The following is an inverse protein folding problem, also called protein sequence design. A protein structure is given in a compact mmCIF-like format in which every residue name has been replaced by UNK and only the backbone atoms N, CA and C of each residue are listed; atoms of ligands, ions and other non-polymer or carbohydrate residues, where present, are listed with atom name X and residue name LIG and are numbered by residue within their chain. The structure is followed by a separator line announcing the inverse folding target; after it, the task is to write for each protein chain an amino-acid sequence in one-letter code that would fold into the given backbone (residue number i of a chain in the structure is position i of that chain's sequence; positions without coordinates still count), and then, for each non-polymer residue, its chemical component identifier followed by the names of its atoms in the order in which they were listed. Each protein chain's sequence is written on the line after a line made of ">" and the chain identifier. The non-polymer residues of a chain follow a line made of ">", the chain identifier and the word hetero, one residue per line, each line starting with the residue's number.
data_IF_634735726083
#
_entry.id   IF_634735726083
#
_cell.length_a   1.000
_cell.length_b   1.000
_cell.length_c   1.000
_cell.angle_alpha   90.00
_cell.angle_beta   90.00
_cell.angle_gamma   90.00
#
_symmetry.space_group_name_H-M   'P 1'
#
loop_
_entity.id
_entity.type
_entity.pdbx_description
1 polymer ?
#
# COMPACT_ATOMS: atom_id res chain seq x y z
N UNK A 1 -26.35 -33.93 5.14
CA UNK A 1 -25.00 -33.64 4.93
C UNK A 1 -24.26 -33.76 4.31
N UNK A 2 -23.84 -34.46 3.91
CA UNK A 2 -22.50 -34.33 3.28
C UNK A 2 -22.96 -32.97 1.95
N UNK A 3 -23.87 -33.62 1.62
CA UNK A 3 -24.39 -32.32 0.39
C UNK A 3 -24.60 -30.59 0.72
N UNK A 4 -25.33 -30.76 2.00
CA UNK A 4 -25.44 -29.51 2.46
C UNK A 4 -23.80 -28.60 2.83
N UNK A 5 -22.70 -29.18 3.14
CA UNK A 5 -21.52 -28.93 3.28
C UNK A 5 -20.92 -28.27 2.21
N UNK A 6 -21.10 -28.87 0.88
CA UNK A 6 -20.40 -29.06 -0.46
C UNK A 6 -20.75 -27.52 -0.83
N UNK A 7 -22.89 -27.59 -0.64
CA UNK A 7 -23.38 -26.35 -1.18
C UNK A 7 -22.79 -25.37 -0.49
N UNK A 8 -22.37 -25.18 0.99
CA UNK A 8 -21.51 -23.90 1.90
C UNK A 8 -20.34 -23.73 1.43
N UNK A 9 -19.88 -24.86 1.32
CA UNK A 9 -17.94 -24.26 0.47
C UNK A 9 -17.91 -24.01 -1.08
N UNK A 10 -19.60 -23.94 -1.96
CA UNK A 10 -19.67 -23.73 -3.31
C UNK A 10 -20.06 -22.07 -2.99
N UNK A 11 -20.66 -21.36 -2.20
CA UNK A 11 -21.62 -20.39 -2.02
C UNK A 11 -20.44 -19.68 -1.13
N UNK A 12 -20.32 -20.24 0.21
CA UNK A 12 -19.22 -18.48 1.00
C UNK A 12 -17.57 -18.51 0.73
N UNK A 13 -17.84 -19.44 0.10
CA UNK A 13 -15.91 -19.74 -0.70
C UNK A 13 -15.62 -18.28 -1.56
N UNK A 14 -16.85 -18.12 -2.40
CA UNK A 14 -16.76 -17.10 -3.93
C UNK A 14 -17.38 -15.94 -3.35
N UNK A 15 -18.10 -16.19 -2.05
CA UNK A 15 -18.72 -14.44 -1.53
C UNK A 15 -17.79 -14.44 -0.66
N UNK A 16 -17.02 -14.65 -0.08
CA UNK A 16 -16.14 -13.75 0.68
C UNK A 16 -14.81 -13.89 0.04
N UNK A 17 -14.09 -14.25 -0.97
CA UNK A 17 -13.23 -13.73 -2.19
C UNK A 17 -14.13 -12.20 -2.61
N UNK A 18 -15.32 -12.24 -3.19
CA UNK A 18 -15.88 -10.83 -4.10
C UNK A 18 -16.06 -10.17 -3.27
N UNK A 19 -16.35 -10.34 -1.92
CA UNK A 19 -16.33 -9.44 -0.76
C UNK A 19 -15.27 -8.66 -1.21
N UNK A 20 -13.85 -9.62 -0.69
CA UNK A 20 -12.19 -9.13 -0.74
C UNK A 20 -12.07 -7.98 -2.04
N UNK A 21 -12.62 -8.64 -3.24
CA UNK A 21 -11.75 -8.42 -4.20
C UNK A 21 -12.78 -6.68 -4.61
N UNK A 22 -14.45 -6.95 -4.52
CA UNK A 22 -14.81 -5.93 -4.40
C UNK A 22 -14.31 -4.55 -3.74
N UNK A 23 -14.31 -4.87 -2.30
CA UNK A 23 -12.91 -3.64 -1.19
C UNK A 23 -12.05 -3.26 -2.24
N UNK A 24 -10.90 -3.99 -2.44
CA UNK A 24 -9.73 -3.69 -3.34
C UNK A 24 -10.00 -2.80 -4.45
N UNK A 25 -11.28 -3.34 -5.44
CA UNK A 25 -11.71 -2.51 -6.53
C UNK A 25 -12.11 -1.37 -6.22
N UNK A 26 -13.30 -1.35 -5.36
CA UNK A 26 -13.39 0.09 -4.87
C UNK A 26 -12.85 1.05 -4.06
N UNK A 27 -11.64 0.88 -3.37
CA UNK A 27 -10.38 0.85 -2.78
C UNK A 27 -9.87 1.99 -4.09
N UNK A 28 -8.78 1.10 -4.85
CA UNK A 28 -8.45 1.49 -5.78
C UNK A 28 -9.17 3.00 -6.80
N UNK A 29 -10.13 2.65 -6.52
CA UNK A 29 -11.39 3.58 -7.66
C UNK A 29 -11.22 4.90 -6.69
N UNK A 30 -11.66 4.48 -5.19
CA UNK A 30 -11.04 5.40 -4.17
C UNK A 30 -9.84 6.10 -4.33
N UNK A 31 -8.92 5.61 -4.42
CA UNK A 31 -7.31 6.40 -4.50
C UNK A 31 -7.04 6.87 -5.63
N UNK A 32 -7.65 6.44 -6.73
CA UNK A 32 -7.38 7.27 -7.56
C UNK A 32 -8.77 8.40 -8.09
N UNK A 33 -9.58 8.10 -7.57
CA UNK A 33 -10.10 9.82 -7.81
C UNK A 33 -10.52 10.42 -6.68
N UNK A 34 -10.23 9.96 -5.35
CA UNK A 34 -9.99 11.12 -4.33
C UNK A 34 -8.87 10.58 -3.89
N UNK A 35 -7.59 11.23 -3.86
CA UNK A 35 -6.73 10.59 -3.19
C UNK A 35 -6.07 11.21 -1.69
N UNK A 36 -7.28 12.22 -1.22
CA UNK A 36 -6.92 12.66 0.12
C UNK A 36 -7.94 12.54 0.68
N UNK A 37 -8.94 11.57 0.59
CA UNK A 37 -9.77 10.55 1.45
C UNK A 37 -9.25 9.46 1.92
N UNK A 38 -7.87 9.09 1.47
CA UNK A 38 -7.44 8.33 1.54
C UNK A 38 -5.88 7.84 2.14
N UNK A 39 -5.67 6.99 3.20
CA UNK A 39 -4.54 6.83 3.67
C UNK A 39 -3.24 7.07 3.03
N UNK A 40 -3.41 5.88 1.62
CA UNK A 40 -2.46 5.95 0.64
C UNK A 40 -1.89 6.82 0.12
N UNK A 41 -2.84 7.93 -0.30
CA UNK A 41 -3.01 8.68 -1.00
C UNK A 41 -2.50 10.25 -0.37
N UNK A 42 -2.58 10.17 1.21
CA UNK A 42 -2.18 11.08 1.90
C UNK A 42 -0.46 10.64 1.83
N UNK A 43 -0.88 9.56 2.69
CA UNK A 43 0.89 9.36 2.39
C UNK A 43 1.74 9.52 0.96
N UNK A 44 1.14 8.95 0.13
CA UNK A 44 2.01 9.58 -0.75
C UNK A 44 1.86 10.56 -0.92
N UNK A 45 1.20 12.17 -0.98
CA UNK A 45 1.60 13.65 -1.19
C UNK A 45 2.70 13.66 0.16
N UNK A 46 2.53 13.43 1.16
CA UNK A 46 3.38 13.60 2.61
C UNK A 46 4.71 13.29 2.07
N UNK A 47 4.81 11.81 1.26
CA UNK A 47 6.16 11.41 0.61
C UNK A 47 7.01 12.46 -0.30
N UNK A 48 6.20 13.40 -1.06
CA UNK A 48 6.58 13.75 -2.02
C UNK A 48 6.91 15.38 -1.31
N UNK A 49 6.27 15.83 -0.31
CA UNK A 49 6.81 16.81 0.16
C UNK A 49 8.33 16.47 1.22
N UNK A 50 8.09 15.29 2.11
CA UNK A 50 9.33 14.62 2.57
C UNK A 50 10.60 14.76 1.96
N UNK A 51 10.17 14.12 0.40
CA UNK A 51 11.47 13.73 -0.74
C UNK A 51 11.88 15.23 -1.01
N UNK A 52 11.11 16.52 -1.26
CA UNK A 52 11.71 17.70 -1.14
C UNK A 52 12.30 18.43 -0.31
N UNK A 53 11.84 18.67 0.82
CA UNK A 53 12.88 19.08 2.47
C UNK A 53 13.85 18.21 2.55
N UNK A 54 14.07 16.72 2.02
CA UNK A 54 15.36 16.25 2.43
C UNK A 54 16.42 16.28 0.92
N UNK A 55 16.14 17.06 -0.09
CA UNK A 55 16.98 17.30 -1.55
C UNK A 55 17.48 18.71 -1.73
N UNK A 56 16.84 19.55 -0.77
CA UNK A 56 16.63 20.84 -0.60
C UNK A 56 18.11 20.99 -0.14
N UNK A 57 17.98 20.31 1.30
CA UNK A 57 19.08 20.82 2.13
C UNK A 57 20.05 18.98 2.29
N UNK A 58 21.26 19.26 1.58
CA UNK A 58 22.15 18.45 1.75
C UNK A 58 22.67 18.12 2.91
N UNK A 59 22.78 18.26 4.04
CA UNK A 59 22.75 18.02 5.05
C UNK A 59 21.89 16.83 5.82
N UNK A 60 20.82 16.91 5.22
CA UNK A 60 19.77 15.84 6.06
C UNK A 60 20.08 14.43 4.97
N UNK A 61 20.95 14.56 4.01
CA UNK A 61 21.36 13.66 3.17
C UNK A 61 21.12 11.92 4.10
N UNK A 62 21.67 12.25 4.87
CA UNK A 62 22.41 10.69 6.78
C UNK A 62 20.93 10.56 6.56
N UNK A 63 19.77 11.38 6.75
CA UNK A 63 18.74 11.12 7.87
C UNK A 63 18.02 10.42 6.55
N UNK A 64 17.60 11.10 5.26
CA UNK A 64 17.20 10.45 3.92
C UNK A 64 17.75 8.75 4.09
N UNK A 65 18.34 8.74 3.70
CA UNK A 65 19.17 7.19 3.69
C UNK A 65 18.39 6.29 4.77
N UNK A 66 19.35 7.14 5.82
CA UNK A 66 18.15 6.31 6.72
C UNK A 66 16.89 5.66 7.18
N UNK A 67 16.14 6.22 6.66
CA UNK A 67 15.14 6.65 6.57
C UNK A 67 14.36 5.66 5.60
N UNK A 68 14.97 5.99 4.51
CA UNK A 68 14.74 4.58 3.30
C UNK A 68 15.49 3.02 3.78
N UNK A 69 16.42 2.92 4.82
CA UNK A 69 17.60 1.83 4.91
C UNK A 69 16.09 1.18 6.08
N UNK A 70 15.53 1.79 6.73
CA UNK A 70 14.25 1.41 7.67
C UNK A 70 13.28 0.41 7.27
N UNK A 71 13.08 1.09 5.55
CA UNK A 71 11.69 0.81 4.91
C UNK A 71 12.02 -0.34 3.66
N UNK A 72 13.46 -0.48 3.76
CA UNK A 72 14.51 -1.53 2.88
C UNK A 72 14.03 -2.91 4.06
N UNK A 73 14.77 -2.25 5.23
CA UNK A 73 14.61 -3.82 6.37
C UNK A 73 12.88 -4.19 6.64
N UNK A 74 12.05 -3.15 6.86
CA UNK A 74 10.64 -3.67 6.92
C UNK A 74 10.57 -4.52 5.81
N UNK A 75 10.74 -4.02 4.43
CA UNK A 75 10.52 -5.05 3.27
C UNK A 75 10.86 -6.54 3.52
N UNK A 76 12.37 -6.71 3.54
CA UNK A 76 13.72 -7.62 3.51
C UNK A 76 12.58 -8.53 4.86
N UNK A 77 12.28 -7.71 5.70
CA UNK A 77 11.66 -8.61 6.84
C UNK A 77 10.31 -9.84 6.27
N UNK A 78 9.70 -8.73 5.91
CA UNK A 78 8.25 -9.36 5.48
C UNK A 78 8.82 -10.36 4.16
N UNK A 79 9.34 -10.09 2.88
CA UNK A 79 10.19 -11.22 2.03
C UNK A 79 10.80 -12.41 2.80
N UNK A 80 11.51 -12.05 3.70
CA UNK A 80 11.96 -13.61 4.29
C UNK A 80 11.06 -14.31 5.36
N UNK A 81 9.81 -13.29 5.53
CA UNK A 81 8.63 -14.27 6.37
C UNK A 81 8.01 -14.79 5.37
N UNK A 82 7.06 -13.76 4.05
CA UNK A 82 6.32 -14.84 2.86
C UNK A 82 7.65 -16.43 2.19
N UNK A 83 8.84 -15.79 2.29
CA UNK A 83 9.25 -17.23 1.72
C UNK A 83 9.14 -18.05 2.38
N UNK A 84 9.71 -17.96 3.86
CA UNK A 84 9.38 -19.29 4.77
C UNK A 84 8.04 -19.98 4.81
N UNK A 85 7.16 -18.99 5.29
CA UNK A 85 6.09 -18.89 5.30
C UNK A 85 5.61 -20.32 3.42
N UNK A 86 5.58 -19.96 2.29
CA UNK A 86 5.65 -20.30 1.08
C UNK A 86 6.61 -21.77 1.73
N UNK A 87 7.19 -22.00 1.90
CA UNK A 87 8.07 -23.23 1.96
C UNK A 87 7.74 -24.42 2.84
N UNK A 88 7.15 -23.85 3.98
CA UNK A 88 6.39 -24.72 5.05
C UNK A 88 4.67 -25.12 4.80
N UNK A 89 4.14 -24.22 3.85
CA UNK A 89 3.17 -24.59 3.06
C UNK A 89 3.59 -25.73 1.93
N UNK A 90 3.93 -25.61 1.12
CA UNK A 90 4.75 -26.66 0.71
C UNK A 90 5.06 -28.01 0.96
N UNK A 91 5.97 -28.20 1.50
CA UNK A 91 5.93 -28.84 2.83
C UNK A 91 4.63 -29.74 3.29
N UNK A 92 3.98 -29.01 4.12
CA UNK A 92 2.54 -29.67 4.53
C UNK A 92 1.63 -30.04 3.13
N UNK A 93 1.89 -29.44 2.06
CA UNK A 93 0.80 -29.97 0.93
C UNK A 93 2.01 -31.17 0.43
N UNK A 94 3.29 -31.54 0.19
CA UNK A 94 3.76 -32.89 -0.45
C UNK A 94 4.03 -33.69 1.12
N UNK A 95 3.96 -33.71 1.97
CA UNK A 95 3.65 -34.53 3.18
C UNK A 95 2.30 -34.73 3.56
N UNK A 96 1.47 -34.19 3.03
CA UNK A 96 0.02 -34.82 3.44
C UNK A 96 -0.22 -35.83 2.43
N UNK A 97 0.37 -36.38 1.41
CA UNK A 97 -0.10 -37.43 0.70
C UNK A 97 -0.04 -39.04 1.50
N UNK A 98 1.01 -39.14 2.22
CA UNK A 98 1.22 -40.46 2.79
C UNK A 98 0.58 -40.74 4.59
N UNK A 99 -0.67 -39.52 4.55
CA UNK A 99 -0.77 -40.33 5.98
C UNK A 99 -2.39 -40.79 5.81
N UNK A 100 -2.65 -41.70 6.05
CA UNK A 100 -4.03 -42.54 5.86
C UNK A 100 -5.03 -42.10 6.99
N UNK A 101 -4.90 -41.22 7.78
CA UNK A 101 -5.00 -41.41 9.35
C UNK A 101 -5.22 -39.79 9.32
N UNK A 102 -5.91 -39.28 8.01
CA UNK A 102 -7.06 -37.84 8.53
C UNK A 102 -8.14 -37.23 9.46
N UNK A 103 -8.30 -38.56 9.99
CA UNK A 103 -9.82 -38.14 11.16
C UNK A 103 -9.40 -37.10 12.35
N UNK A 104 -8.74 -35.62 11.42
CA UNK A 104 -9.09 -34.75 12.79
C UNK A 104 -10.60 -34.44 12.45
N UNK A 105 -11.25 -34.18 13.81
CA UNK A 105 -12.73 -33.85 13.87
C UNK A 105 -13.02 -32.19 13.65
N UNK A 106 -11.79 -31.77 13.75
CA UNK A 106 -11.63 -30.27 13.44
C UNK A 106 -11.60 -29.40 11.82
N UNK A 107 -11.90 -30.02 10.83
CA UNK A 107 -11.61 -30.15 9.47
C UNK A 107 -13.15 -30.36 9.19
N UNK A 108 -13.91 -28.79 8.83
CA UNK A 108 -15.16 -28.41 8.25
C UNK A 108 -15.12 -28.53 6.31
N UNK A 109 -15.65 -29.43 5.73
CA UNK A 109 -15.43 -29.40 4.39
C UNK A 109 -15.47 -30.13 3.69
N UNK A 110 -15.27 -30.35 2.56
CA UNK A 110 -14.78 -31.29 1.59
C UNK A 110 -13.73 -31.94 1.86
N UNK A 111 -13.75 -32.69 1.62
CA UNK A 111 -12.14 -33.93 1.99
C UNK A 111 -11.55 -34.56 0.93
N UNK A 112 -12.05 -34.07 -0.54
CA UNK A 112 -11.22 -34.32 -1.64
C UNK A 112 -10.36 -34.15 -1.76
N UNK A 113 -8.99 -34.74 -1.90
CA UNK A 113 -7.78 -34.70 -2.18
C UNK A 113 -7.39 -32.96 -3.14
N UNK A 114 -8.21 -32.80 -4.39
CA UNK A 114 -8.13 -32.08 -4.75
C UNK A 114 -8.38 -30.81 -4.08
N UNK A 115 -9.92 -30.73 -3.78
CA UNK A 115 -9.69 -29.21 -3.32
C UNK A 115 -9.16 -29.00 -1.92
N UNK A 116 -8.23 -30.01 -1.10
CA UNK A 116 -7.28 -29.54 -0.35
C UNK A 116 -6.01 -29.00 -0.77
N UNK A 117 -5.88 -29.45 -1.77
CA UNK A 117 -4.65 -29.18 -2.84
C UNK A 117 -4.59 -27.88 -3.24
N UNK A 118 -6.16 -27.13 -3.70
CA UNK A 118 -6.23 -25.83 -4.52
C UNK A 118 -6.57 -25.04 -2.82
N UNK A 119 -6.66 -25.39 -1.87
CA UNK A 119 -6.80 -24.36 -0.50
C UNK A 119 -4.95 -24.29 -0.22
N UNK A 120 -3.79 -25.33 -0.19
CA UNK A 120 -3.00 -24.78 0.18
C UNK A 120 -2.24 -23.70 -0.96
N UNK A 121 -2.35 -24.55 -2.00
CA UNK A 121 -1.90 -23.84 -3.36
C UNK A 121 -2.54 -22.37 -3.49
N UNK A 122 -3.46 -22.02 -3.50
CA UNK A 122 -3.83 -20.51 -3.19
C UNK A 122 -3.39 -19.72 -2.10
N UNK A 123 -3.14 -20.19 -0.83
CA UNK A 123 -2.14 -20.07 0.03
C UNK A 123 -0.83 -19.41 -0.36
N UNK A 124 -0.17 -20.60 -0.75
CA UNK A 124 0.95 -20.19 -1.12
C UNK A 124 1.78 -19.34 -2.26
N UNK A 125 0.20 -19.12 -3.30
CA UNK A 125 0.33 -18.17 -4.25
C UNK A 125 0.38 -16.48 -3.67
N UNK A 126 -0.68 -16.69 -2.42
CA UNK A 126 -0.55 -15.29 -1.37
C UNK A 126 0.95 -15.14 -1.08
N UNK A 127 1.53 -15.90 -0.37
CA UNK A 127 2.75 -15.87 -0.23
C UNK A 127 4.18 -15.74 -1.11
N UNK A 128 3.69 -15.91 -2.17
CA UNK A 128 4.69 -15.75 -3.48
C UNK A 128 4.35 -14.64 -4.11
N UNK A 129 3.07 -13.60 -4.05
CA UNK A 129 2.49 -12.46 -4.32
C UNK A 129 3.16 -11.44 -3.43
N UNK A 130 3.29 -11.43 -1.81
CA UNK A 130 3.85 -10.81 -1.22
C UNK A 130 5.02 -10.91 -1.18
N UNK A 131 5.92 -11.95 -1.15
CA UNK A 131 7.56 -11.91 -1.51
C UNK A 131 7.85 -11.40 -3.24
N UNK A 132 7.25 -11.63 -4.11
CA UNK A 132 7.87 -10.50 -4.75
C UNK A 132 7.19 -9.07 -4.87
N UNK A 133 6.42 -9.18 -4.32
CA UNK A 133 5.73 -7.35 -4.52
C UNK A 133 7.24 -6.44 -2.60
N UNK A 134 6.91 -7.23 -1.97
CA UNK A 134 8.41 -6.62 -0.92
C UNK A 134 9.55 -6.66 -1.46
N UNK A 135 10.40 -7.64 -2.74
CA UNK A 135 11.54 -7.53 -3.38
C UNK A 135 11.14 -6.19 -4.44
N UNK A 136 10.50 -6.09 -5.13
CA UNK A 136 9.74 -4.85 -5.74
C UNK A 136 9.90 -3.06 -5.03
N UNK A 137 9.39 -3.53 -3.54
CA UNK A 137 9.59 -2.33 -2.70
C UNK A 137 11.43 -1.85 -2.32
N UNK A 138 11.84 -3.42 -2.12
CA UNK A 138 13.01 -3.38 -1.13
C UNK A 138 13.97 -2.23 -2.67
N UNK A 139 14.03 -3.18 -4.03
CA UNK A 139 14.65 -2.55 -5.30
C UNK A 139 14.02 -0.73 -5.21
N UNK A 140 13.15 -0.61 -5.29
CA UNK A 140 12.63 1.27 -5.30
C UNK A 140 13.11 1.74 -4.08
N UNK A 141 13.17 1.62 -3.36
CA UNK A 141 13.80 1.95 -1.75
C UNK A 141 15.48 2.21 -1.76
N UNK A 142 16.07 1.30 -2.62
CA UNK A 142 17.29 1.11 -2.34
C UNK A 142 17.52 2.39 -4.26
N UNK A 143 17.12 2.16 -4.50
CA UNK A 143 17.43 2.69 -6.15
C UNK A 143 16.81 4.53 -5.24
N UNK A 144 15.79 5.04 -4.59
CA UNK A 144 15.98 6.12 -4.36
C UNK A 144 16.67 6.38 -3.34
N UNK A 145 17.86 5.55 -2.45
CA UNK A 145 18.46 5.73 -1.68
C UNK A 145 19.89 6.34 -2.19
N UNK A 146 20.20 6.15 -3.01
CA UNK A 146 21.12 6.81 -4.07
C UNK A 146 20.40 8.08 -4.84
N UNK A 147 19.29 7.94 -5.23
CA UNK A 147 19.06 9.23 -5.91
C UNK A 147 18.70 10.39 -5.02
N UNK A 148 18.49 10.25 -3.78
CA UNK A 148 18.08 10.89 -2.72
C UNK A 148 19.26 12.55 -2.65
N UNK A 149 20.46 11.68 -2.35
CA UNK A 149 22.05 12.09 -2.42
C UNK A 149 21.99 13.22 -3.65
N UNK A 150 21.51 12.87 -4.93
CA UNK A 150 21.68 13.92 -5.96
C UNK A 150 22.14 15.57 -5.56
N UNK A 151 22.60 16.44 -5.76
CA UNK A 151 22.86 17.78 -5.12
C UNK A 151 22.09 18.43 -6.38
N UNK A 152 20.77 19.06 -5.63
CA UNK A 152 19.68 19.92 -6.66
C UNK A 152 20.41 21.02 -7.05
N UNK A 153 21.19 21.96 -6.01
CA UNK A 153 21.80 22.86 -6.47
C UNK A 153 22.72 23.18 -7.49
N UNK A 154 23.33 22.50 -8.19
CA UNK A 154 24.28 22.33 -9.56
C UNK A 154 23.46 22.32 -10.97
N UNK A 155 22.44 21.91 -10.82
CA UNK A 155 21.24 21.53 -11.69
C UNK A 155 20.51 22.72 -12.62
N UNK A 156 19.79 22.97 -13.13
CA UNK A 156 19.20 24.09 -14.07
C UNK A 156 17.80 23.57 -13.19
N UNK A 157 16.87 24.91 -13.22
CA UNK A 157 15.53 24.79 -12.58
C UNK A 157 14.77 23.51 -13.08
N UNK A 158 14.66 23.09 -14.27
CA UNK A 158 13.42 22.37 -14.98
C UNK A 158 14.39 21.03 -14.47
N UNK A 159 16.10 20.70 -14.69
CA UNK A 159 16.21 19.64 -13.96
C UNK A 159 15.53 19.14 -12.73
N UNK A 160 16.02 20.27 -12.11
CA UNK A 160 15.85 20.18 -10.70
C UNK A 160 14.62 19.45 -10.40
N UNK A 161 13.15 19.92 -11.28
CA UNK A 161 12.04 19.46 -10.56
C UNK A 161 11.29 18.40 -11.30
N UNK A 162 12.13 18.14 -12.54
CA UNK A 162 12.42 16.51 -12.97
C UNK A 162 12.77 15.41 -12.09
N UNK A 163 13.71 16.01 -11.79
CA UNK A 163 14.37 14.83 -10.79
C UNK A 163 13.72 14.73 -9.42
N UNK A 164 13.33 16.23 -8.53
CA UNK A 164 12.47 16.00 -7.32
C UNK A 164 11.34 14.63 -7.88
N UNK A 165 10.68 15.11 -9.04
CA UNK A 165 9.45 14.69 -9.30
C UNK A 165 9.61 12.39 -9.39
N UNK A 166 10.86 12.63 -10.29
CA UNK A 166 11.55 11.23 -10.40
C UNK A 166 11.55 10.64 -9.28
N UNK A 167 11.81 11.26 -8.25
CA UNK A 167 12.88 10.50 -6.83
C UNK A 167 11.55 10.56 -5.93
N UNK A 168 10.61 11.55 -6.15
CA UNK A 168 9.28 11.32 -4.99
C UNK A 168 8.37 10.25 -5.95
N UNK A 169 8.53 9.94 -7.19
CA UNK A 169 7.30 9.09 -7.69
C UNK A 169 8.46 7.45 -7.40
N UNK A 170 9.62 7.50 -7.60
CA UNK A 170 10.31 6.55 -7.26
C UNK A 170 10.05 5.58 -5.41
N UNK A 171 10.28 6.70 -4.41
CA UNK A 171 9.62 6.63 -3.21
C UNK A 171 8.04 6.05 -3.03
N UNK A 172 7.15 6.27 -3.93
CA UNK A 172 6.19 6.11 -3.88
C UNK A 172 5.50 5.10 -3.99
N UNK A 173 6.50 4.54 -5.52
CA UNK A 173 6.75 3.25 -5.95
C UNK A 173 6.98 1.88 -5.34
N UNK A 174 7.84 2.27 -4.31
CA UNK A 174 8.03 1.31 -3.42
C UNK A 174 7.47 1.06 -2.22
N UNK A 175 6.75 2.54 -1.48
CA UNK A 175 5.57 2.34 -0.49
C UNK A 175 4.12 1.65 -1.33
N UNK A 176 4.05 1.68 -2.28
CA UNK A 176 3.05 1.00 -2.78
C UNK A 176 3.16 -0.61 -3.15
N UNK A 177 4.10 -1.00 -3.29
CA UNK A 177 4.39 -2.46 -3.61
C UNK A 177 4.53 -2.75 -2.31
N UNK A 178 5.14 -2.29 -1.30
CA UNK A 178 5.20 -2.61 0.13
C UNK A 178 3.56 -3.13 0.73
N UNK A 179 2.98 -1.81 0.25
CA UNK A 179 1.33 -1.70 1.24
C UNK A 179 0.43 -2.91 -0.29
N UNK A 180 0.69 -3.06 -1.17
CA UNK A 180 0.00 -4.87 -1.90
C UNK A 180 0.84 -5.86 -1.11
N UNK A 181 1.90 -5.93 -0.78
CA UNK A 181 2.45 -6.96 -0.15
C UNK A 181 1.97 -7.50 1.00
N UNK A 182 1.86 -6.59 1.94
CA UNK A 182 0.99 -6.53 3.05
C UNK A 182 -0.30 -6.80 2.80
N UNK A 183 -0.95 -6.50 1.68
CA UNK A 183 -2.29 -7.26 1.42
C UNK A 183 -2.50 -8.40 0.80
N UNK A 184 -1.23 -8.94 0.16
CA UNK A 184 -1.31 -9.99 -0.23
C UNK A 184 -1.39 -11.04 1.48
N UNK A 185 -0.30 -10.44 2.74
CA UNK A 185 -0.75 -11.43 3.50
C UNK A 185 -1.82 -11.41 4.21
N UNK A 186 -2.24 -10.33 4.20
CA UNK A 186 -3.55 -10.03 4.71
C UNK A 186 -5.07 -11.10 3.91
N UNK A 187 -4.81 -11.40 2.77
CA UNK A 187 -5.56 -12.05 1.79
C UNK A 187 -5.09 -13.68 2.29
N UNK A 188 -4.00 -13.92 2.46
CA UNK A 188 -3.47 -15.12 3.43
C UNK A 188 -4.01 -16.01 4.31
N UNK A 189 -4.56 -14.99 5.38
CA UNK A 189 -5.29 -15.44 6.63
C UNK A 189 -6.97 -15.96 6.26
N UNK A 190 -7.49 -15.20 5.56
CA UNK A 190 -8.95 -15.91 5.10
C UNK A 190 -9.32 -17.63 4.43
N UNK A 191 -7.62 -17.45 3.65
CA UNK A 191 -7.39 -18.69 3.07
C UNK A 191 -6.67 -19.57 3.66
N UNK A 192 -6.04 -19.17 5.28
CA UNK A 192 -5.69 -20.33 5.65
C UNK A 192 -7.17 -21.09 6.66
N UNK A 193 -7.98 -20.02 6.97
CA UNK A 193 -9.55 -20.37 7.82
C UNK A 193 -10.08 -21.22 7.52
N UNK A 194 -9.63 -20.78 5.33
CA UNK A 194 -10.84 -22.14 4.72
C UNK A 194 -10.67 -23.68 4.85
N UNK A 195 -9.05 -23.70 5.49
CA UNK A 195 -8.46 -25.36 5.96
C UNK A 195 -9.34 -25.76 6.63
N UNK A 196 -9.91 -24.93 7.69
CA UNK A 196 -10.86 -25.40 8.81
C UNK A 196 -12.59 -25.51 8.43
N UNK A 197 -12.54 -24.69 7.59
CA UNK A 197 -13.96 -24.79 6.99
C UNK A 197 -14.61 -23.51 6.18
N UNK A 198 -15.70 -23.34 5.53
CA UNK A 198 -15.97 -22.29 4.85
C UNK A 198 -16.62 -21.01 5.67
N UNK A 199 -17.03 -21.36 6.96
CA UNK A 199 -17.60 -20.02 8.01
C UNK A 199 -16.58 -19.38 8.02
N UNK A 200 -15.35 -20.19 8.92
CA UNK A 200 -14.01 -19.33 9.48
C UNK A 200 -13.65 -18.70 8.38
N UNK A 201 -13.88 -19.14 7.52
CA UNK A 201 -13.05 -17.87 6.32
C UNK A 201 -14.07 -16.80 5.79
N UNK A 202 -15.09 -17.03 6.12
CA UNK A 202 -16.37 -15.89 5.22
C UNK A 202 -16.15 -14.68 6.66
N UNK A 203 -16.11 -15.51 7.88
CA UNK A 203 -16.21 -14.59 9.17
C UNK A 203 -15.01 -13.97 8.93
N UNK A 204 -14.11 -13.96 9.20
CA UNK A 204 -12.20 -13.72 8.74
C UNK A 204 -12.38 -12.44 7.23
N UNK A 205 -13.01 -13.00 6.57
CA UNK A 205 -12.99 -12.29 5.06
C UNK A 205 -13.86 -10.77 5.69
N UNK A 206 -15.06 -10.96 6.03
CA UNK A 206 -15.85 -9.80 6.69
C UNK A 206 -15.09 -8.90 7.70
N UNK A 207 -14.65 -10.03 8.53
CA UNK A 207 -13.91 -8.80 9.91
C UNK A 207 -12.45 -8.05 8.67
N UNK A 208 -11.82 -8.65 8.06
CA UNK A 208 -10.75 -8.11 7.69
C UNK A 208 -11.33 -7.13 6.87
N UNK A 209 -11.66 -7.17 6.15
CA UNK A 209 -12.83 -6.42 5.08
C UNK A 209 -13.13 -4.94 6.01
N UNK A 210 -13.63 -5.16 6.88
CA UNK A 210 -14.51 -4.00 7.85
C UNK A 210 -13.06 -3.10 8.64
N UNK A 211 -12.07 -4.27 9.42
CA UNK A 211 -10.81 -3.87 9.28
C UNK A 211 -9.68 -2.81 8.74
N UNK A 212 -9.88 -3.20 7.69
CA UNK A 212 -9.29 -2.49 6.32
C UNK A 212 -9.46 -1.34 6.18
N UNK A 213 -10.84 -1.43 6.33
CA UNK A 213 -11.92 0.26 5.73
C UNK A 213 -11.82 1.14 7.12
N UNK A 214 -11.39 0.81 7.96
CA UNK A 214 -10.90 2.04 9.14
C UNK A 214 -9.76 2.38 9.02
N UNK A 215 -9.01 1.37 8.67
CA UNK A 215 -6.95 1.68 8.29
C UNK A 215 -6.88 2.34 6.95
N UNK A 216 -7.93 2.55 6.03
CA UNK A 216 -7.54 3.17 4.80
C UNK A 216 -8.17 4.49 4.48
N UNK A 217 -9.53 4.43 5.29
CA UNK A 217 -10.32 5.58 4.85
C UNK A 217 -10.11 6.81 6.03
N UNK A 218 -9.53 7.93 5.53
CA UNK A 218 -9.33 8.87 6.41
C UNK A 218 -10.58 9.47 7.02
N UNK A 219 -11.10 9.95 8.06
CA UNK A 219 -12.30 10.56 8.59
C UNK A 219 -11.86 12.26 8.62
N UNK A 220 -10.84 12.24 9.04
CA UNK A 220 -10.48 13.86 9.78
C UNK A 220 -9.42 14.79 8.45
N UNK A 221 -8.55 14.12 7.62
CA UNK A 221 -7.41 15.33 7.28
C UNK A 221 -8.13 15.73 5.66
N UNK A 222 -8.93 15.65 5.42
CA UNK A 222 -9.93 16.46 4.53
C UNK A 222 -10.04 18.04 4.59
N UNK A 223 -10.14 18.22 6.27
CA UNK A 223 -10.39 19.28 6.41
C UNK A 223 -8.75 20.77 6.96
N UNK A 224 -7.76 19.55 6.73
CA UNK A 224 -6.54 20.56 7.09
C UNK A 224 -6.06 21.19 5.93
N UNK A 225 -6.41 20.32 4.97
CA UNK A 225 -5.56 20.40 3.48
C UNK A 225 -6.60 21.36 2.88
N UNK A 226 -8.20 21.16 2.98
CA UNK A 226 -8.89 22.24 2.50
C UNK A 226 -8.69 23.96 3.80
N UNK A 227 -8.26 23.91 4.56
CA UNK A 227 -7.73 25.09 5.27
C UNK A 227 -6.39 25.57 4.92
N UNK A 228 -5.59 25.38 4.66
CA UNK A 228 -4.14 25.70 3.91
C UNK A 228 -4.20 26.24 2.31
N UNK A 229 -5.35 25.09 1.80
CA UNK A 229 -5.94 25.80 -0.04
C UNK A 229 -6.45 27.16 0.26
N UNK A 230 -7.63 27.25 1.54
CA UNK A 230 -8.15 28.32 1.30
C UNK A 230 -7.19 29.94 1.77
N UNK A 231 -5.75 29.43 3.04
CA UNK A 231 -5.18 30.43 3.16
C UNK A 231 -4.17 30.86 2.10
N UNK A 232 -4.04 29.88 1.64
CA UNK A 232 -3.37 30.34 -0.05
C UNK A 232 -3.70 31.18 -0.67
N UNK A 233 -5.08 31.02 -1.05
CA UNK A 233 -5.83 31.45 -2.46
C UNK A 233 -5.71 33.07 -1.53
N UNK A 234 -6.32 33.15 -0.05
CA UNK A 234 -6.91 34.49 0.66
C UNK A 234 -4.86 35.24 0.58
N UNK A 235 -4.11 35.01 0.80
CA UNK A 235 -2.49 35.75 0.76
C UNK A 235 -2.17 35.94 -0.61
N UNK A 236 -2.59 35.37 -1.64
CA UNK A 236 -2.35 35.65 -3.09
C UNK A 236 -3.41 36.72 -3.66
N UNK A 237 -4.59 36.99 -3.18
CA UNK A 237 -5.67 37.86 -3.55
C UNK A 237 -5.06 39.29 -2.26
N UNK A 238 -4.49 39.49 -1.35
CA UNK A 238 -4.07 40.36 -0.72
C UNK A 238 -2.69 41.17 -1.20
N UNK A 239 -1.82 40.28 -1.74
CA UNK A 239 -0.78 40.35 -2.52
C UNK A 239 -0.97 41.09 -4.05
N UNK A 240 -1.87 40.22 -4.66
CA UNK A 240 -2.42 40.96 -5.59
C UNK A 240 -2.87 42.58 -5.77
N UNK A 241 -3.93 42.75 -4.26
CA UNK A 241 -4.70 44.06 -4.23
C UNK A 241 -3.19 44.84 -3.73
N UNK A 242 -1.91 44.33 -3.22
CA UNK A 242 -1.22 45.95 -2.40
C UNK A 242 -0.19 46.31 -4.05
N UNK A 243 -0.29 44.85 -4.63
CA UNK A 243 0.37 45.50 -6.18
C UNK A 243 -0.27 46.76 -6.98
N UNK A 244 -1.23 46.48 -6.57
CA UNK A 244 -2.46 47.62 -8.15
C UNK A 244 -2.36 49.20 -7.15
N UNK A 245 -2.23 49.04 -5.94
CA UNK A 245 -2.59 50.29 -5.29
C UNK A 245 -1.05 50.98 -5.11
N UNK A 246 0.09 50.47 -5.52
CA UNK A 246 1.42 51.19 -6.19
C UNK A 246 1.95 51.72 -7.10
N UNK A 247 0.70 52.15 -8.18
CA UNK A 247 0.45 53.26 -9.37
C UNK A 247 0.80 54.27 -9.16
N UNK A 248 1.75 55.38 -8.73
CA UNK A 248 1.49 56.71 -8.49
C UNK A 248 1.81 57.31 -10.71
N UNK A 249 1.39 57.48 -11.01
CA UNK A 249 1.36 57.85 -12.18
C UNK A 249 0.79 59.31 -11.79
N UNK A 250 2.09 60.73 -10.98
CA UNK A 250 1.96 61.87 -11.50
C UNK A 250 3.43 62.28 -10.93
N UNK A 251 4.05 62.78 -12.01
CA UNK A 251 4.96 64.05 -12.01
C UNK A 251 5.73 64.46 -13.40
N UNK A 252 4.68 65.72 -13.68
CA UNK A 252 5.09 66.42 -14.96
C UNK A 252 5.88 67.57 -14.35
N UNK A 253 6.73 68.21 -15.37
CA UNK A 253 7.75 69.69 -15.57
C UNK A 253 8.63 69.75 -14.67
N UNK A 254 10.00 70.54 -15.38
CA UNK A 254 10.41 71.30 -15.38
C UNK A 254 11.48 71.55 -14.73
N UNK A 255 12.52 71.63 -14.92
CA UNK A 255 13.52 72.62 -15.89
C UNK A 255 14.95 72.08 -16.59
#
# INVERSE_FOLDING_TARGET
>A
MSMEKQYLDCVLVPMGILLMVAYHLWLLYRILKHPTKTVIGINAINRRFWVQAMMEDGSKGVLAVQSLRNNIMASTLLASTAIMLSSLIAILMTGGSSASDRSSWFVFGDKSDLVYSIKFFSILVCFLVAFLLNLQSIRYYSHASILINVPLNKMSHRHQHLTLEYVANTVNRGSYCWSLGLRAFYFSFPLFLWIFGPLPMFFSCTALVFMLYFLDVTFQFGWAIGAVDDKGHTEDEELGVVQLDRNPSNSYYQI
#
